data_IF_898361801841
#
_entry.id   IF_898361801841
#
_cell.length_a   1.000
_cell.length_b   1.000
_cell.length_c   1.000
_cell.angle_alpha   90.00
_cell.angle_beta   90.00
_cell.angle_gamma   90.00
#
_symmetry.space_group_name_H-M   'P 1'
#
loop_
_entity.id
_entity.type
_entity.pdbx_description
1 polymer ?
#
# COMPACT_ATOMS: atom_id res chain seq x y z
N UNK A 1 5.61 4.06 -7.85
CA UNK A 1 5.09 4.54 -6.91
C UNK A 1 5.11 5.88 -6.16
N UNK A 2 6.01 6.10 -5.97
CA UNK A 2 7.18 7.14 -5.12
C UNK A 2 8.14 7.72 -6.33
N UNK A 3 7.65 9.17 -6.85
CA UNK A 3 8.62 9.70 -7.59
C UNK A 3 9.43 10.90 -6.74
N UNK A 4 10.74 11.47 -6.63
CA UNK A 4 10.87 12.56 -6.41
C UNK A 4 10.72 13.98 -6.75
N UNK A 5 11.16 14.88 -5.98
CA UNK A 5 10.68 16.38 -6.24
C UNK A 5 11.44 16.50 -7.88
N UNK A 6 10.77 17.54 -8.59
CA UNK A 6 11.73 18.48 -9.97
C UNK A 6 12.69 18.62 -9.75
N UNK A 7 13.50 18.87 -8.47
CA UNK A 7 15.20 18.90 -8.67
C UNK A 7 15.85 17.29 -8.64
N UNK A 8 14.81 16.74 -8.39
CA UNK A 8 15.89 14.82 -8.58
C UNK A 8 15.74 14.70 -6.62
N UNK A 9 15.33 15.40 -5.65
CA UNK A 9 15.70 14.99 -4.39
C UNK A 9 14.76 14.31 -3.81
N UNK A 10 14.61 13.37 -3.02
CA UNK A 10 13.88 12.53 -2.50
C UNK A 10 13.02 12.84 -1.22
N UNK A 11 13.55 13.80 -0.36
CA UNK A 11 13.11 14.83 0.78
C UNK A 11 12.92 13.67 1.86
N UNK A 12 14.01 12.65 2.29
CA UNK A 12 12.84 11.51 3.09
C UNK A 12 12.79 11.88 4.08
N UNK A 13 12.72 13.09 5.11
CA UNK A 13 12.23 13.65 6.21
C UNK A 13 11.30 14.75 6.35
N UNK A 14 10.84 15.03 4.99
CA UNK A 14 9.51 15.88 4.63
C UNK A 14 8.22 15.16 4.59
N UNK A 15 7.28 15.58 5.21
CA UNK A 15 6.05 14.50 5.52
C UNK A 15 5.31 14.98 4.32
N UNK A 16 4.61 13.49 4.48
CA UNK A 16 3.41 13.49 3.49
C UNK A 16 2.08 13.93 3.32
N UNK A 17 1.54 14.71 2.15
CA UNK A 17 0.24 14.68 2.70
C UNK A 17 -0.88 13.88 2.34
N UNK A 18 -2.05 14.14 2.79
CA UNK A 18 -3.15 13.53 2.34
C UNK A 18 -3.38 13.03 0.96
N UNK A 19 -3.25 13.45 -0.19
CA UNK A 19 -3.62 13.93 -1.55
C UNK A 19 -2.22 12.72 -2.32
N UNK A 20 -0.89 13.14 -1.23
CA UNK A 20 0.21 12.18 -2.24
C UNK A 20 -0.33 10.81 -1.83
N UNK A 21 -0.66 10.69 -0.52
CA UNK A 21 -0.91 9.27 -0.22
C UNK A 21 -1.85 8.59 -0.56
N UNK A 22 -3.65 9.42 -1.48
CA UNK A 22 -4.10 8.79 -2.26
C UNK A 22 -3.36 8.55 -3.81
N UNK A 23 -2.64 9.49 -4.22
CA UNK A 23 -1.79 8.38 -5.15
C UNK A 23 -1.13 7.45 -5.65
N UNK A 24 -0.39 7.48 -4.16
CA UNK A 24 0.35 6.33 -3.72
C UNK A 24 -0.42 5.39 -3.71
N UNK A 25 -1.53 5.08 -2.90
CA UNK A 25 -2.25 4.09 -2.77
C UNK A 25 -2.86 3.22 -4.43
N UNK A 26 -3.44 4.57 -5.33
CA UNK A 26 -4.11 4.91 -6.09
C UNK A 26 -2.99 3.91 -7.51
N UNK A 27 -1.69 4.24 -7.64
CA UNK A 27 -0.90 3.69 -8.32
C UNK A 27 -0.52 2.30 -7.90
N UNK A 28 0.01 2.15 -6.75
CA UNK A 28 -0.14 0.11 -6.35
C UNK A 28 -1.79 -0.20 -6.82
N UNK A 29 -2.65 -0.04 -6.29
CA UNK A 29 -4.32 -0.28 -6.85
C UNK A 29 -4.23 -0.48 -8.54
N UNK A 30 -4.07 -0.23 -9.26
CA UNK A 30 -4.20 0.15 -10.34
C UNK A 30 -2.99 -0.08 -11.29
N UNK A 31 -1.46 0.27 -10.69
CA UNK A 31 -0.63 -0.05 -11.58
C UNK A 31 -0.13 0.69 -12.73
N UNK A 32 -0.64 2.10 -12.67
CA UNK A 32 -0.85 3.45 -13.15
C UNK A 32 -0.89 4.95 -12.83
N UNK A 33 -0.48 5.53 -13.22
CA UNK A 33 -0.74 7.30 -12.60
C UNK A 33 -1.81 7.91 -13.20
N UNK A 34 -2.52 7.24 -14.83
CA UNK A 34 -3.32 8.04 -14.94
C UNK A 34 -4.97 7.73 -14.35
N UNK A 35 -5.18 9.19 -13.96
CA UNK A 35 -6.21 9.32 -12.62
C UNK A 35 -7.94 9.90 -13.56
N UNK A 36 -7.37 9.93 -14.94
CA UNK A 36 -8.61 10.74 -15.84
C UNK A 36 -9.53 10.03 -15.76
N UNK A 37 -10.07 8.74 -15.50
CA UNK A 37 -11.33 8.20 -15.47
C UNK A 37 -12.15 8.17 -14.37
N UNK A 38 -11.48 8.83 -13.64
CA UNK A 38 -12.13 9.13 -12.17
C UNK A 38 -12.40 10.57 -11.98
N UNK A 39 -11.72 11.21 -12.31
CA UNK A 39 -11.58 12.64 -11.99
C UNK A 39 -13.11 13.42 -12.27
N UNK A 40 -14.01 12.65 -12.97
CA UNK A 40 -15.54 13.25 -13.15
C UNK A 40 -16.34 12.73 -12.25
N UNK A 41 -15.89 11.89 -11.71
CA UNK A 41 -16.63 10.87 -10.59
C UNK A 41 -17.66 11.61 -9.41
N UNK A 42 -18.75 11.33 -9.16
CA UNK A 42 -18.98 11.62 -7.99
C UNK A 42 -18.57 11.71 -6.45
N UNK A 43 -18.13 12.81 -5.73
CA UNK A 43 -17.56 12.71 -4.73
C UNK A 43 -18.59 13.77 -3.40
N UNK A 44 -18.45 13.15 -2.22
CA UNK A 44 -19.33 13.73 -0.96
C UNK A 44 -18.25 14.81 -0.40
N UNK A 45 -17.00 14.99 -0.85
CA UNK A 45 -15.99 15.65 -0.57
C UNK A 45 -16.19 17.08 -1.26
N UNK A 46 -15.84 18.02 -0.51
CA UNK A 46 -16.19 19.52 -1.22
C UNK A 46 -14.88 20.21 -2.09
N UNK A 47 -13.43 19.80 -1.10
CA UNK A 47 -12.55 20.51 -1.16
C UNK A 47 -11.86 20.32 -2.29
N UNK A 48 -12.21 19.08 -3.29
CA UNK A 48 -11.12 18.59 -3.56
C UNK A 48 -11.50 18.84 -5.19
N UNK A 49 -12.67 19.11 -5.60
CA UNK A 49 -12.87 19.78 -6.89
C UNK A 49 -11.98 20.58 -7.73
N UNK A 50 -10.78 21.59 -7.56
CA UNK A 50 -10.13 21.93 -8.46
C UNK A 50 -8.59 21.36 -7.72
N UNK A 51 -8.44 20.54 -6.71
CA UNK A 51 -7.39 19.99 -6.48
C UNK A 51 -7.17 19.13 -7.95
N UNK A 52 -5.69 18.86 -7.82
CA UNK A 52 -4.39 18.19 -8.48
C UNK A 52 -5.09 16.28 -8.15
N UNK A 53 -5.17 16.23 -7.19
CA UNK A 53 -5.24 14.75 -6.41
C UNK A 53 -6.54 14.52 -6.78
N UNK A 54 -7.33 15.17 -7.59
CA UNK A 54 -8.92 14.84 -7.11
C UNK A 54 -9.19 13.70 -7.88
N UNK A 55 -8.95 12.84 -8.89
CA UNK A 55 -9.26 11.95 -9.54
C UNK A 55 -8.71 10.61 -8.49
N UNK A 56 -7.71 11.11 -8.18
CA UNK A 56 -6.71 9.89 -7.11
C UNK A 56 -7.44 9.75 -5.79
N UNK A 57 -7.86 10.70 -5.19
CA UNK A 57 -9.03 10.86 -4.16
C UNK A 57 -10.28 10.35 -4.41
N UNK A 58 -11.23 10.51 -5.46
CA UNK A 58 -12.27 10.10 -5.91
C UNK A 58 -12.27 8.75 -6.26
N UNK A 59 -11.44 8.04 -6.39
CA UNK A 59 -10.70 6.60 -6.80
C UNK A 59 -10.70 5.97 -4.70
N UNK A 60 -10.30 6.52 -4.78
CA UNK A 60 -9.77 5.81 -2.99
C UNK A 60 -11.25 5.68 -2.20
N UNK A 61 -12.01 6.99 -2.77
CA UNK A 61 -13.12 7.08 -1.92
C UNK A 61 -14.14 6.33 -2.29
N UNK A 62 -14.28 5.75 -3.57
CA UNK A 62 -15.21 4.94 -4.10
C UNK A 62 -14.72 3.28 -3.18
N UNK A 63 -13.86 3.14 -3.39
CA UNK A 63 -12.81 2.14 -3.47
C UNK A 63 -13.19 1.81 -1.68
N UNK A 64 -13.70 2.59 -0.47
CA UNK A 64 -13.97 2.51 0.62
C UNK A 64 -12.29 2.90 1.24
N UNK A 65 -11.10 3.15 0.63
CA UNK A 65 -9.63 3.23 1.41
C UNK A 65 -9.60 4.60 1.86
N UNK A 66 -10.56 5.63 1.34
CA UNK A 66 -10.44 7.04 2.38
C UNK A 66 -11.46 7.22 2.78
N UNK A 67 -11.84 7.68 3.59
CA UNK A 67 -13.01 8.41 4.53
C UNK A 67 -12.75 10.63 4.85
N UNK A 68 -13.34 11.06 4.55
CA UNK A 68 -13.73 12.59 5.03
C UNK A 68 -13.41 12.82 6.31
N UNK A 69 -13.79 13.87 6.95
CA UNK A 69 -13.68 14.23 8.28
C UNK A 69 -15.16 14.03 8.89
N UNK A 70 -16.18 13.87 7.98
CA UNK A 70 -17.32 13.64 8.53
C UNK A 70 -18.20 15.08 8.28
N UNK A 71 -17.31 16.30 7.77
CA UNK A 71 -18.18 17.44 7.71
C UNK A 71 -17.76 17.58 6.03
N UNK A 72 -17.87 17.21 5.55
CA UNK A 72 -17.38 16.79 3.65
C UNK A 72 -16.32 17.31 3.13
N UNK A 73 -15.35 16.97 4.21
CA UNK A 73 -13.67 17.72 3.80
C UNK A 73 -12.94 16.22 3.78
N UNK A 74 -11.81 16.08 2.54
CA UNK A 74 -10.62 15.64 3.02
C UNK A 74 -9.95 15.94 3.96
N UNK A 75 -9.39 17.35 2.82
CA UNK A 75 -8.36 17.61 3.55
C UNK A 75 -7.26 17.70 2.99
N UNK A 76 -7.10 17.12 1.55
CA UNK A 76 -5.87 16.98 0.22
C UNK A 76 -4.43 17.58 0.53
N UNK A 77 -4.52 18.95 1.28
CA UNK A 77 -3.16 19.32 1.90
C UNK A 77 -2.79 19.24 3.15
N UNK A 78 -3.52 18.63 4.05
CA UNK A 78 -3.03 18.01 5.24
C UNK A 78 -1.84 17.36 5.55
N UNK A 79 -1.34 17.01 6.39
CA UNK A 79 -0.50 16.26 6.81
C UNK A 79 -1.02 14.76 6.51
N UNK A 80 -0.95 13.68 6.37
CA UNK A 80 -1.41 12.35 6.69
C UNK A 80 -0.19 11.42 7.85
N UNK A 81 -1.07 10.81 8.73
CA UNK A 81 -0.56 10.76 9.82
C UNK A 81 -0.06 9.35 9.62
N UNK A 82 1.07 8.57 10.52
CA UNK A 82 1.08 7.19 10.34
C UNK A 82 0.15 6.05 10.68
N UNK A 83 -1.03 6.82 11.44
CA UNK A 83 -2.01 5.33 11.17
C UNK A 83 -3.23 5.82 10.50
N UNK A 84 -3.24 6.93 10.08
CA UNK A 84 -4.26 7.42 8.88
C UNK A 84 -3.82 6.93 7.27
N UNK A 85 -2.50 6.55 7.22
CA UNK A 85 -1.76 5.92 6.36
C UNK A 85 -2.05 4.08 6.37
N UNK A 86 -1.50 3.87 7.36
CA UNK A 86 -2.23 2.25 8.43
C UNK A 86 -3.20 1.65 7.63
N UNK A 87 -4.32 2.61 7.95
CA UNK A 87 -5.68 2.49 8.21
C UNK A 87 -5.78 2.32 6.31
N UNK A 88 -5.41 3.61 5.78
CA UNK A 88 -5.80 3.34 4.36
C UNK A 88 -5.11 2.29 3.54
N UNK A 89 -4.17 1.66 4.13
CA UNK A 89 -3.21 1.01 3.58
C UNK A 89 -3.84 -0.96 4.04
N UNK A 90 -4.59 -0.89 5.20
CA UNK A 90 -5.29 -1.96 5.68
C UNK A 90 -6.18 -2.40 4.54
N UNK A 91 -7.23 -1.16 4.69
CA UNK A 91 -8.22 -1.13 3.40
C UNK A 91 -8.08 -1.62 2.06
N UNK A 92 -6.75 -1.30 1.65
CA UNK A 92 -6.62 -1.21 0.76
C UNK A 92 -6.00 -2.99 0.66
N UNK A 93 -5.65 -3.61 1.79
CA UNK A 93 -5.25 -4.74 1.69
C UNK A 93 -6.80 -6.03 1.62
N UNK A 94 -7.49 -5.67 1.86
CA UNK A 94 -9.19 -5.85 1.63
C UNK A 94 -9.72 -6.29 3.26
N UNK A 95 -9.31 -5.18 4.43
CA UNK A 95 -9.60 -5.09 5.65
C UNK A 95 -10.55 -4.02 5.74
N UNK A 96 -12.00 -4.84 5.85
CA UNK A 96 -13.57 -4.48 5.84
C UNK A 96 -13.56 -2.85 7.31
N UNK A 97 -13.68 -2.38 7.17
CA UNK A 97 -13.31 -0.85 8.04
C UNK A 97 -14.28 -1.03 8.92
N UNK A 98 -15.25 -1.50 9.47
CA UNK A 98 -16.77 -1.93 10.35
C UNK A 98 -15.62 -3.10 10.96
N UNK A 99 -15.72 -3.93 10.41
CA UNK A 99 -15.20 -5.27 10.92
C UNK A 99 -14.40 -5.73 11.55
N UNK A 100 -13.07 -4.62 11.16
CA UNK A 100 -11.89 -4.11 12.07
C UNK A 100 -12.25 -3.35 12.65
N UNK A 101 -13.08 -2.49 12.62
CA UNK A 101 -13.26 -1.39 13.71
C UNK A 101 -12.39 -0.41 13.49
N UNK A 102 -12.30 -0.49 12.54
CA UNK A 102 -11.15 1.10 11.83
C UNK A 102 -12.34 2.33 11.79
N UNK A 103 -13.21 2.25 12.41
CA UNK A 103 -13.82 3.50 12.59
C UNK A 103 -14.64 3.67 13.90
N UNK A 104 -14.94 4.71 14.05
CA UNK A 104 -15.70 4.85 15.77
C UNK A 104 -14.69 5.00 16.73
N UNK A 105 -14.78 4.92 18.06
CA UNK A 105 -13.71 5.36 19.04
C UNK A 105 -12.53 4.78 18.94
N UNK A 106 -12.45 3.57 18.54
CA UNK A 106 -11.40 2.64 19.08
C UNK A 106 -10.48 2.48 17.88
N UNK A 107 -10.75 3.10 16.69
CA UNK A 107 -9.95 2.76 15.33
C UNK A 107 -8.33 3.13 15.50
N UNK A 108 -7.79 4.27 16.07
CA UNK A 108 -6.52 4.25 15.98
C UNK A 108 -5.71 2.69 16.48
N UNK A 109 -6.16 2.53 18.19
CA UNK A 109 -5.42 1.06 18.24
C UNK A 109 -5.90 -0.22 17.60
N UNK A 110 -7.40 -0.33 16.59
CA UNK A 110 -7.25 -1.13 16.39
C UNK A 110 -6.58 -1.89 14.85
N UNK A 111 -6.29 -0.18 14.20
CA UNK A 111 -5.70 -0.14 12.89
C UNK A 111 -4.11 -0.34 13.37
N UNK A 112 -3.46 -0.04 14.53
CA UNK A 112 -2.18 -0.27 15.27
C UNK A 112 -1.82 -1.87 15.14
N UNK A 113 -2.95 -2.56 15.48
CA UNK A 113 -3.13 -3.66 16.05
C UNK A 113 -3.03 -4.36 14.87
N UNK A 114 -4.09 -4.38 13.63
CA UNK A 114 -4.11 -5.10 12.13
C UNK A 114 -2.82 -4.58 11.47
N UNK A 115 -2.47 -3.16 11.48
CA UNK A 115 -1.30 -2.72 10.86
C UNK A 115 -0.23 -3.83 11.32
N UNK A 116 0.47 -4.10 12.43
CA UNK A 116 1.21 -4.38 13.55
C UNK A 116 1.30 -6.29 12.77
N UNK A 117 0.27 -6.83 12.97
CA UNK A 117 -0.09 -8.23 12.58
C UNK A 117 -0.07 -8.53 11.02
N UNK A 118 -0.30 -7.47 10.14
CA UNK A 118 0.28 -7.11 8.80
C UNK A 118 1.43 -7.42 8.00
N UNK A 119 2.60 -6.71 9.04
CA UNK A 119 3.94 -6.47 8.88
C UNK A 119 3.52 -4.92 8.24
N UNK A 120 2.76 -4.50 8.30
CA UNK A 120 2.97 -3.16 7.88
C UNK A 120 3.78 -2.03 8.38
N UNK A 121 3.84 -2.22 9.72
CA UNK A 121 4.70 -1.05 10.46
C UNK A 121 6.46 -1.64 10.56
N UNK A 122 6.52 -2.83 9.56
CA UNK A 122 7.91 -3.05 9.95
C UNK A 122 9.00 -2.19 9.13
N UNK A 123 10.01 -2.45 10.30
CA UNK A 123 10.77 -1.19 9.89
C UNK A 123 10.79 0.33 9.96
N UNK A 124 9.25 0.48 10.24
CA UNK A 124 8.71 2.14 10.54
C UNK A 124 9.00 2.45 11.66
N UNK A 125 10.06 3.33 11.40
CA UNK A 125 10.28 3.89 13.10
C UNK A 125 10.28 5.51 13.24
N UNK A 126 9.00 5.79 13.21
CA UNK A 126 7.88 7.14 13.35
C UNK A 126 7.43 7.21 14.37
N UNK A 127 6.73 8.56 14.92
CA UNK A 127 5.77 8.85 15.45
C UNK A 127 4.27 8.69 14.87
N UNK A 128 3.63 7.52 14.83
CA UNK A 128 2.53 7.39 14.37
C UNK A 128 1.69 7.86 14.56
N UNK A 129 1.32 9.16 15.42
CA UNK A 129 0.17 10.01 15.65
C UNK A 129 0.63 10.85 15.10
N UNK A 130 1.75 11.38 14.48
CA UNK A 130 2.30 12.85 13.85
C UNK A 130 2.32 12.37 12.19
N UNK A 131 2.52 13.76 11.73
CA UNK A 131 2.82 13.75 10.28
C UNK A 131 3.99 12.62 9.72
N UNK A 132 3.65 11.50 9.00
CA UNK A 132 3.94 10.55 8.48
C UNK A 132 5.22 11.60 7.56
N UNK A 133 6.49 10.85 7.78
CA UNK A 133 7.64 11.45 7.10
C UNK A 133 7.79 10.28 5.63
N UNK A 134 8.19 10.86 4.24
CA UNK A 134 7.91 10.04 3.56
C UNK A 134 9.18 9.17 2.71
N UNK A 135 10.26 8.96 3.81
CA UNK A 135 10.27 7.76 3.71
C UNK A 135 9.99 6.49 4.40
N UNK A 136 9.08 6.80 5.74
CA UNK A 136 8.13 5.80 6.41
C UNK A 136 6.89 5.71 5.24
N UNK A 137 6.43 6.56 4.85
CA UNK A 137 5.86 6.41 3.58
C UNK A 137 5.67 5.37 2.57
N UNK A 138 7.00 5.42 2.03
CA UNK A 138 7.87 4.70 1.30
C UNK A 138 7.98 3.42 2.16
N UNK A 139 8.29 2.95 2.88
CA UNK A 139 8.57 1.71 3.84
C UNK A 139 7.26 1.26 3.78
N UNK A 140 6.42 1.88 4.18
CA UNK A 140 5.03 1.09 4.53
C UNK A 140 4.21 0.86 3.13
N UNK A 141 4.57 1.68 1.90
CA UNK A 141 3.76 1.09 0.96
C UNK A 141 4.82 -0.63 0.41
N UNK A 142 5.94 -0.20 0.52
CA UNK A 142 6.88 -1.53 0.48
C UNK A 142 5.92 -2.30 0.82
N UNK A 143 6.16 -2.92 2.40
CA UNK A 143 5.77 -3.84 2.97
C UNK A 143 4.02 -4.27 2.65
N UNK A 144 3.29 -3.05 2.20
CA UNK A 144 2.14 -3.17 1.86
C UNK A 144 1.68 -4.24 1.01
N UNK A 145 3.47 -4.06 -0.33
CA UNK A 145 3.20 -5.16 -1.22
C UNK A 145 3.51 -6.37 -0.94
N UNK A 146 3.82 -6.52 0.10
CA UNK A 146 4.31 -8.38 0.80
C UNK A 146 3.03 -8.69 1.37
N UNK A 147 2.07 -7.67 2.19
CA UNK A 147 0.92 -8.06 3.14
C UNK A 147 -0.17 -9.06 2.27
N UNK A 148 -0.35 -9.45 2.48
CA UNK A 148 -1.67 -11.10 2.41
C UNK A 148 -2.96 -9.94 2.24
N UNK A 149 -3.49 -10.30 1.09
CA UNK A 149 -4.97 -9.67 0.58
C UNK A 149 -6.00 -11.08 1.65
N UNK A 150 -7.00 -9.86 2.42
CA UNK A 150 -7.72 -10.75 3.02
C UNK A 150 -9.07 -10.30 2.45
N UNK A 151 -10.00 -11.09 2.99
CA UNK A 151 -11.51 -11.19 2.86
C UNK A 151 -12.17 -10.98 4.54
N UNK A 152 -13.56 -10.70 4.89
CA UNK A 152 -14.09 -10.88 6.07
C UNK A 152 -14.79 -12.41 5.58
N UNK A 153 -14.62 -12.95 6.31
CA UNK A 153 -15.49 -14.26 6.32
C UNK A 153 -16.73 -14.57 7.76
N UNK A 154 -17.57 -14.58 7.28
CA UNK A 154 -19.03 -15.08 8.23
C UNK A 154 -18.73 -16.49 8.22
N UNK A 155 -18.47 -16.99 8.47
CA UNK A 155 -18.11 -18.15 8.73
C UNK A 155 -17.29 -18.58 9.60
N UNK A 156 -16.05 -17.94 9.62
CA UNK A 156 -15.20 -17.55 11.18
C UNK A 156 -15.33 -16.56 11.72
N UNK A 157 -15.72 -15.67 11.41
CA UNK A 157 -16.29 -14.44 11.97
C UNK A 157 -14.71 -13.52 12.29
N UNK A 158 -14.14 -14.21 11.11
CA UNK A 158 -12.80 -13.31 10.93
C UNK A 158 -11.93 -13.00 9.07
N UNK A 159 -11.18 -12.18 9.29
CA UNK A 159 -10.56 -12.35 8.12
C UNK A 159 -9.41 -13.39 7.77
N UNK A 160 -9.56 -13.79 6.71
CA UNK A 160 -9.20 -15.06 5.96
C UNK A 160 -8.26 -14.39 5.13
N UNK A 161 -7.51 -15.09 4.67
CA UNK A 161 -6.48 -14.72 3.19
C UNK A 161 -7.19 -14.93 2.00
N UNK A 162 -6.81 -14.24 0.83
CA UNK A 162 -7.21 -14.68 -0.51
C UNK A 162 -6.11 -15.81 -1.22
N UNK A 163 -6.97 -16.51 -1.41
CA UNK A 163 -5.98 -17.77 -2.30
C UNK A 163 -6.17 -17.69 -3.88
N UNK A 164 -5.28 -17.55 -4.54
CA UNK A 164 -5.23 -17.57 -5.80
C UNK A 164 -4.50 -18.54 -6.34
N UNK A 165 -5.41 -19.83 -6.79
CA UNK A 165 -4.38 -21.23 -6.93
C UNK A 165 -3.85 -21.52 -5.92
N UNK A 166 -4.23 -21.57 -4.73
CA UNK A 166 -4.27 -22.25 -3.41
C UNK A 166 -2.70 -21.50 -2.60
N UNK A 167 -2.32 -20.49 -3.38
CA UNK A 167 -1.15 -19.28 -3.05
C UNK A 167 -2.28 -17.87 -2.76
N UNK A 168 -1.30 -17.45 -0.99
CA UNK A 168 -1.39 -16.21 -0.24
C UNK A 168 -1.69 -15.58 -1.61
N UNK A 169 -2.96 -14.43 -1.65
CA UNK A 169 -2.46 -13.43 -2.89
C UNK A 169 -1.68 -12.12 -2.23
N UNK A 170 -0.78 -11.55 -2.49
CA UNK A 170 -0.51 -10.35 -1.89
C UNK A 170 -0.80 -8.94 -2.60
N UNK A 171 -0.93 -7.97 -1.98
CA UNK A 171 -0.96 -6.67 -2.34
C UNK A 171 -0.42 -6.15 -3.84
N UNK A 172 0.75 -6.31 -3.66
CA UNK A 172 1.68 -6.62 -4.85
C UNK A 172 1.49 -7.31 -5.92
N UNK A 173 1.30 -8.92 -5.68
CA UNK A 173 0.66 -9.81 -6.49
C UNK A 173 -0.52 -10.07 -7.33
N UNK A 174 -1.10 -9.18 -6.68
CA UNK A 174 -2.79 -9.05 -6.87
C UNK A 174 -3.01 -7.21 -8.22
N UNK A 175 -2.49 -6.62 -7.70
CA UNK A 175 -2.39 -5.68 -8.34
C UNK A 175 -1.28 -4.87 -9.33
N UNK A 176 -0.02 -5.40 -8.86
CA UNK A 176 1.04 -4.93 -9.81
C UNK A 176 1.73 -6.03 -10.11
N UNK A 177 1.24 -7.52 -10.03
CA UNK A 177 1.60 -8.32 -11.07
C UNK A 177 2.88 -9.18 -10.29
N UNK A 178 3.43 -8.24 -9.30
CA UNK A 178 4.48 -9.38 -8.36
C UNK A 178 4.96 -10.68 -8.14
N UNK A 179 5.56 -11.44 -8.27
CA UNK A 179 6.20 -12.70 -8.07
C UNK A 179 7.75 -12.79 -7.16
N UNK A 180 7.65 -13.67 -6.51
CA UNK A 180 8.69 -13.30 -5.18
C UNK A 180 9.74 -14.78 -5.97
N UNK A 181 10.97 -14.52 -6.74
CA UNK A 181 11.95 -15.55 -6.21
C UNK A 181 13.01 -16.11 -5.21
N UNK A 182 13.06 -16.91 -4.90
CA UNK A 182 14.78 -17.40 -4.01
C UNK A 182 16.04 -17.87 -4.74
N UNK A 183 16.69 -17.00 -4.62
CA UNK A 183 18.33 -18.04 -5.13
C UNK A 183 19.33 -17.09 -4.38
N UNK A 184 20.38 -17.99 -5.09
CA UNK A 184 21.68 -17.19 -4.16
C UNK A 184 22.66 -16.64 -5.58
N UNK A 185 22.89 -15.38 -4.94
CA UNK A 185 23.66 -14.46 -5.51
C UNK A 185 24.84 -14.48 -5.74
N UNK A 186 25.08 -15.22 -7.14
CA UNK A 186 26.26 -16.43 -7.87
C UNK A 186 27.82 -15.05 -8.49
N UNK A 187 26.93 -14.00 -9.08
CA UNK A 187 28.10 -12.95 -9.81
C UNK A 187 27.39 -11.64 -9.55
N UNK A 188 28.71 -10.77 -9.85
CA UNK A 188 28.17 -9.04 -9.42
C UNK A 188 29.09 -8.58 -10.42
N UNK A 189 28.41 -7.75 -11.59
CA UNK A 189 29.53 -7.22 -12.07
C UNK A 189 29.31 -5.74 -11.88
N UNK A 190 29.89 -4.40 -12.73
CA UNK A 190 29.80 -3.26 -12.97
C UNK A 190 28.10 -2.75 -13.54
N UNK A 191 27.50 -3.44 -14.21
CA UNK A 191 25.82 -3.42 -15.15
C UNK A 191 25.71 -4.56 -14.64
N UNK A 192 25.25 -5.59 -14.00
CA UNK A 192 24.49 -6.58 -13.59
C UNK A 192 24.51 -7.09 -12.68
N UNK A 193 23.54 -7.79 -11.91
CA UNK A 193 23.84 -9.18 -11.10
C UNK A 193 23.09 -10.44 -11.50
N UNK A 194 23.46 -11.73 -11.40
CA UNK A 194 23.18 -12.90 -11.63
C UNK A 194 22.80 -13.54 -10.27
N UNK A 195 21.74 -13.73 -10.50
CA UNK A 195 20.85 -14.87 -8.91
C UNK A 195 20.43 -16.24 -10.21
N UNK A 196 21.55 -17.36 -9.09
CA UNK A 196 20.76 -19.21 -9.30
C UNK A 196 19.81 -19.28 -8.80
N UNK A 197 18.67 -19.13 -9.22
CA UNK A 197 17.06 -19.31 -8.25
C UNK A 197 16.79 -20.63 -7.67
N UNK A 198 16.57 -21.07 -6.94
CA UNK A 198 16.40 -22.02 -5.73
C UNK A 198 15.28 -22.74 -5.76
N UNK A 199 15.29 -23.95 -6.78
CA UNK A 199 14.10 -24.56 -6.97
C UNK A 199 13.53 -25.56 -5.94
N UNK A 200 14.68 -25.19 -4.66
CA UNK A 200 13.56 -26.04 -3.42
C UNK A 200 12.92 -25.47 -2.68
N UNK A 201 12.80 -23.95 -3.12
CA UNK A 201 12.33 -23.24 -2.13
C UNK A 201 10.57 -22.84 -2.41
N UNK A 202 10.09 -23.61 -1.82
CA UNK A 202 8.65 -23.41 -1.65
C UNK A 202 8.03 -22.50 -0.44
N UNK A 203 6.88 -21.79 -0.78
CA UNK A 203 6.26 -20.85 0.10
C UNK A 203 5.07 -20.91 -0.08
N UNK A 204 3.87 -20.02 0.62
CA UNK A 204 2.96 -19.45 0.16
C UNK A 204 2.65 -18.31 -0.46
N UNK A 205 3.49 -17.80 -0.73
CA UNK A 205 4.13 -16.49 -1.54
C UNK A 205 4.82 -16.67 -2.73
N UNK A 206 5.49 -17.79 -2.65
CA UNK A 206 6.48 -18.01 -4.24
C UNK A 206 6.35 -18.65 -4.62
N UNK A 207 6.87 -18.24 -6.11
CA UNK A 207 6.99 -19.13 -7.24
C UNK A 207 8.56 -20.00 -6.89
N UNK A 208 8.78 -21.43 -7.22
CA UNK A 208 9.44 -22.28 -7.18
C UNK A 208 10.64 -21.97 -8.51
N UNK A 209 11.39 -21.13 -8.97
CA UNK A 209 11.99 -21.23 -10.01
C UNK A 209 13.00 -21.73 -10.09
N UNK A 210 13.88 -22.12 -11.76
CA UNK A 210 15.32 -22.69 -11.47
C UNK A 210 15.91 -21.94 -13.02
N UNK A 211 17.19 -22.19 -12.17
CA UNK A 211 17.79 -21.49 -13.41
C UNK A 211 18.75 -20.05 -12.91
N UNK A 212 19.01 -19.32 -13.90
CA UNK A 212 19.76 -18.06 -13.50
C UNK A 212 19.17 -17.04 -14.17
N UNK A 213 18.93 -16.02 -13.24
CA UNK A 213 18.24 -14.92 -13.82
C UNK A 213 19.36 -13.73 -13.78
N UNK A 214 19.53 -12.72 -14.57
CA UNK A 214 20.48 -11.71 -14.50
C UNK A 214 19.27 -10.32 -14.45
N UNK A 215 20.08 -9.44 -13.79
CA UNK A 215 19.15 -8.41 -13.63
C UNK A 215 20.14 -7.02 -13.95
N UNK A 216 19.94 -6.04 -15.04
CA UNK A 216 20.85 -5.06 -15.31
C UNK A 216 20.15 -3.67 -14.02
N UNK A 217 21.38 -3.18 -13.93
CA UNK A 217 21.84 -2.02 -13.03
C UNK A 217 21.20 -1.34 -13.24
#
# INVERSE_FOLDING_TARGET
VIEGDPDGSFCPDATVTRAEMAKMIFVVRNNSIDDSAYANNSSKMTDINSHWAKGYIKFCESQGIIAGYGDNTFKPDATVTGVEAAKMLLVLAGYDADKAGLVGHNWSTNTLRYAGSAGLLDDVNSGLEQGLPRQYAAQMIANTLDTNRVKWSTDSDSFDDILNGGVKETVGSAYMGLSYDYGTLIKISTDSLEIQLDSTYSSDNYHSGSGTVSFSK
#
